data_IF_018039291443
#
_entry.id   IF_018039291443
#
_cell.length_a   1.000
_cell.length_b   1.000
_cell.length_c   1.000
_cell.angle_alpha   90.00
_cell.angle_beta   90.00
_cell.angle_gamma   90.00
#
_symmetry.space_group_name_H-M   'P 1'
#
loop_
_entity.id
_entity.type
_entity.pdbx_description
1 polymer ?
#
# COMPACT_ATOMS: atom_id res chain seq x y z
N UNK A 1 -46.90 4.94 -54.22
CA UNK A 1 -46.60 6.55 -53.26
C UNK A 1 -46.74 6.11 -51.69
N UNK A 2 -45.45 5.83 -51.37
CA UNK A 2 -44.49 6.48 -51.06
C UNK A 2 -43.73 5.68 -50.18
N UNK A 3 -42.48 4.71 -50.10
CA UNK A 3 -41.86 3.91 -48.88
C UNK A 3 -41.22 4.57 -47.72
N UNK A 4 -41.98 4.63 -46.59
CA UNK A 4 -41.13 5.15 -45.30
C UNK A 4 -39.93 4.82 -45.14
N UNK A 5 -38.67 5.44 -45.73
CA UNK A 5 -37.51 5.28 -44.77
C UNK A 5 -37.54 4.84 -43.19
N UNK A 6 -36.85 3.82 -42.82
CA UNK A 6 -36.47 3.59 -41.56
C UNK A 6 -35.18 3.24 -41.33
N UNK A 7 -34.36 3.99 -41.09
CA UNK A 7 -33.05 4.42 -40.78
C UNK A 7 -32.24 3.16 -40.28
N UNK A 8 -30.92 3.05 -40.72
CA UNK A 8 -29.57 1.93 -40.01
C UNK A 8 -29.11 2.68 -39.22
N UNK A 9 -28.65 1.63 -38.46
CA UNK A 9 -27.12 2.29 -37.62
C UNK A 9 -27.48 2.68 -36.09
N UNK A 10 -26.95 2.31 -34.56
CA UNK A 10 -25.55 2.66 -34.73
C UNK A 10 -25.58 1.85 -32.92
N UNK A 11 -24.79 0.88 -32.94
CA UNK A 11 -23.87 0.28 -32.24
C UNK A 11 -23.39 0.80 -31.33
N UNK A 12 -24.05 0.91 -29.69
CA UNK A 12 -23.70 1.53 -28.69
C UNK A 12 -22.34 0.07 -28.35
N UNK A 13 -20.81 1.17 -28.07
CA UNK A 13 -20.24 0.34 -27.55
C UNK A 13 -20.07 -0.50 -26.37
N UNK A 14 -19.38 -1.98 -26.38
CA UNK A 14 -19.03 -2.28 -25.25
C UNK A 14 -17.54 -1.79 -24.82
N UNK A 15 -17.24 -1.21 -23.86
CA UNK A 15 -16.55 -0.07 -22.97
C UNK A 15 -15.80 -1.25 -22.67
N UNK A 16 -14.13 -1.66 -23.41
CA UNK A 16 -13.55 -2.64 -22.52
C UNK A 16 -12.73 -1.97 -21.77
N UNK A 17 -13.11 -2.52 -20.37
CA UNK A 17 -12.30 -2.04 -19.44
C UNK A 17 -11.09 -2.59 -19.61
N UNK A 18 -10.07 -1.65 -20.64
CA UNK A 18 -8.60 -2.00 -20.25
C UNK A 18 -7.54 -2.08 -18.77
N UNK A 19 -7.79 -2.78 -18.17
CA UNK A 19 -7.17 -3.00 -16.87
C UNK A 19 -5.20 -2.76 -17.74
N UNK A 20 -4.94 -1.18 -17.79
CA UNK A 20 -3.93 -0.55 -18.04
C UNK A 20 -2.74 -1.37 -16.90
N UNK A 21 -2.08 -2.37 -17.53
CA UNK A 21 -0.86 -2.60 -16.21
C UNK A 21 -0.10 -0.90 -16.06
N UNK A 22 -0.32 -0.72 -14.76
CA UNK A 22 0.28 0.72 -14.28
C UNK A 22 1.48 0.91 -14.30
N UNK A 23 1.73 1.48 -15.16
CA UNK A 23 3.43 1.44 -15.16
C UNK A 23 4.08 1.84 -13.61
N UNK A 24 4.80 1.41 -12.83
CA UNK A 24 5.25 1.02 -11.89
C UNK A 24 5.88 2.22 -11.49
N UNK A 25 4.80 3.21 -10.98
CA UNK A 25 4.56 5.06 -10.88
C UNK A 25 5.23 5.26 -9.72
N UNK A 26 6.50 6.22 -9.74
CA UNK A 26 7.30 6.95 -9.02
C UNK A 26 6.97 6.86 -8.17
N UNK A 27 7.85 6.21 -6.92
CA UNK A 27 8.11 6.05 -5.28
C UNK A 27 6.96 6.56 -4.49
N UNK A 28 5.77 5.79 -4.71
CA UNK A 28 4.63 6.27 -3.66
C UNK A 28 5.12 5.22 -2.35
N UNK A 29 5.60 6.48 -1.85
CA UNK A 29 5.43 6.54 -0.20
C UNK A 29 4.30 5.41 0.02
N UNK A 30 4.51 4.07 0.38
CA UNK A 30 3.50 2.97 0.65
C UNK A 30 2.61 4.04 1.37
N UNK A 31 1.41 3.81 1.99
CA UNK A 31 0.70 4.53 2.82
C UNK A 31 0.49 3.00 4.28
N UNK A 32 1.29 1.85 3.85
CA UNK A 32 1.72 0.50 4.70
C UNK A 32 0.28 -0.06 4.89
N UNK A 33 -0.86 0.13 3.89
CA UNK A 33 -2.07 -0.84 3.70
C UNK A 33 -2.38 -2.24 3.62
N UNK A 34 -1.15 -2.38 2.88
CA UNK A 34 -1.25 -3.72 2.44
C UNK A 34 0.69 -4.57 2.01
N UNK A 35 1.27 -5.70 2.05
CA UNK A 35 2.20 -5.84 1.08
C UNK A 35 2.60 -5.32 0.11
N UNK A 36 1.77 -4.85 -0.93
CA UNK A 36 2.75 -4.16 -2.18
C UNK A 36 2.68 -2.66 -1.91
N UNK A 37 2.35 -1.97 -0.59
CA UNK A 37 2.59 -0.66 -0.75
C UNK A 37 3.12 -0.29 0.75
N UNK A 38 4.29 -1.16 1.25
CA UNK A 38 4.46 -1.23 2.35
C UNK A 38 5.38 0.79 2.41
N UNK A 39 5.32 0.88 3.56
CA UNK A 39 6.26 2.21 4.10
C UNK A 39 7.44 2.07 3.99
N UNK A 40 7.86 3.39 3.41
CA UNK A 40 9.36 3.31 2.98
C UNK A 40 10.15 3.85 3.97
N UNK A 41 10.91 2.93 4.08
CA UNK A 41 12.45 3.29 5.66
C UNK A 41 13.88 3.07 4.82
N UNK A 42 14.10 3.07 3.62
CA UNK A 42 14.65 3.37 2.95
C UNK A 42 16.39 3.93 3.14
N UNK A 43 15.63 5.05 4.09
CA UNK A 43 16.45 6.31 4.57
C UNK A 43 17.39 6.02 5.69
N UNK A 44 16.74 4.76 6.68
CA UNK A 44 17.41 4.18 7.87
C UNK A 44 18.53 2.96 7.29
N UNK A 45 19.19 3.36 8.13
CA UNK A 45 20.84 2.65 7.58
C UNK A 45 21.08 1.76 8.78
N UNK A 46 20.67 1.66 9.89
CA UNK A 46 20.83 0.36 11.17
C UNK A 46 19.60 -0.10 11.37
N UNK A 47 18.95 -0.90 11.98
CA UNK A 47 17.79 -1.52 12.84
C UNK A 47 17.92 -0.75 13.82
N UNK A 48 18.26 -0.31 14.28
CA UNK A 48 17.90 0.91 15.82
C UNK A 48 17.13 2.38 14.64
N UNK A 49 17.70 3.03 13.81
CA UNK A 49 17.46 4.00 13.22
C UNK A 49 15.77 3.24 12.19
N UNK A 50 15.56 2.32 11.81
CA UNK A 50 14.71 1.24 11.39
C UNK A 50 13.71 1.15 12.48
N UNK A 51 14.32 0.92 13.34
CA UNK A 51 12.97 0.78 14.35
C UNK A 51 12.10 2.60 14.93
N UNK A 52 12.98 3.27 15.17
CA UNK A 52 12.98 4.69 15.98
C UNK A 52 11.90 5.07 14.55
N UNK A 53 11.99 4.95 12.94
CA UNK A 53 11.52 5.32 12.05
C UNK A 53 10.07 4.74 12.05
N UNK A 54 9.96 3.55 12.08
CA UNK A 54 8.45 2.64 12.40
C UNK A 54 8.38 3.61 13.47
N UNK A 55 8.37 3.33 14.50
CA UNK A 55 7.67 4.43 15.53
C UNK A 55 7.43 5.63 15.37
N UNK A 56 8.36 6.82 14.99
CA UNK A 56 7.74 7.89 14.44
C UNK A 56 6.62 8.38 13.16
N UNK A 57 6.75 7.17 12.52
CA UNK A 57 5.76 6.96 11.26
C UNK A 57 4.59 6.76 12.19
N UNK A 58 4.11 5.54 13.21
CA UNK A 58 3.32 5.33 13.59
C UNK A 58 2.72 6.02 14.37
N UNK A 59 3.37 7.00 15.43
CA UNK A 59 2.56 7.89 16.12
C UNK A 59 2.41 9.09 15.33
N UNK A 60 2.97 9.56 14.18
CA UNK A 60 2.36 10.38 13.50
C UNK A 60 0.88 10.18 12.36
N UNK A 61 1.00 9.00 12.11
CA UNK A 61 -0.62 8.28 11.53
C UNK A 61 -1.63 7.62 11.96
N UNK A 62 -1.19 7.05 12.91
CA UNK A 62 -1.72 7.09 14.01
C UNK A 62 -1.89 7.39 14.93
N UNK A 63 -1.75 8.91 16.08
CA UNK A 63 -1.72 9.08 17.37
C UNK A 63 -2.73 8.37 18.21
N UNK A 64 -2.21 7.90 19.52
CA UNK A 64 -2.39 7.34 20.79
C UNK A 64 -2.63 5.93 20.58
N UNK A 65 -2.54 5.40 18.97
CA UNK A 65 -2.81 3.83 18.94
C UNK A 65 -1.68 2.99 19.83
N UNK A 66 -2.17 1.84 20.02
CA UNK A 66 -1.01 1.05 20.92
C UNK A 66 -0.49 -0.03 20.04
N UNK A 67 0.60 -0.72 19.80
CA UNK A 67 1.00 -1.62 19.13
C UNK A 67 1.11 -3.01 20.25
N UNK A 68 0.01 -4.24 19.13
CA UNK A 68 -0.79 -5.45 19.73
C UNK A 68 0.18 -6.18 19.09
N UNK A 69 1.14 -6.32 18.24
CA UNK A 69 1.86 -7.35 17.17
C UNK A 69 2.66 -7.08 16.41
N UNK A 70 4.05 -7.72 16.07
CA UNK A 70 4.96 -7.21 15.12
C UNK A 70 5.28 -9.11 14.21
N UNK A 71 5.52 -8.61 13.52
CA UNK A 71 6.28 -9.97 12.89
C UNK A 71 6.65 -9.90 11.56
N UNK A 72 8.20 -10.43 11.11
CA UNK A 72 8.66 -10.48 9.74
C UNK A 72 8.21 -11.11 8.93
N UNK A 73 8.27 -10.45 7.73
CA UNK A 73 7.47 -11.19 6.66
C UNK A 73 8.85 -11.38 5.52
N UNK A 74 8.74 -12.14 4.64
CA UNK A 74 10.04 -12.62 3.62
C UNK A 74 9.63 -12.42 2.41
N UNK A 75 8.36 -12.45 1.90
CA UNK A 75 7.54 -12.50 0.55
C UNK A 75 7.21 -10.88 0.57
N UNK A 76 6.87 -10.35 -0.58
CA UNK A 76 8.39 -10.14 -1.83
C UNK A 76 9.15 -9.88 -1.43
N UNK A 77 9.61 -8.95 0.03
CA UNK A 77 11.01 -9.00 0.45
C UNK A 77 10.57 -9.12 1.84
N UNK A 78 12.05 -8.65 2.76
CA UNK A 78 11.95 -8.20 4.43
C UNK A 78 10.96 -7.29 4.19
N UNK A 79 10.24 -7.23 5.28
CA UNK A 79 8.89 -6.39 5.77
C UNK A 79 8.90 -6.77 7.50
N UNK A 80 8.22 -5.62 7.83
CA UNK A 80 8.15 -5.69 8.88
C UNK A 80 6.41 -5.47 9.16
N UNK A 81 5.36 -6.53 9.54
CA UNK A 81 3.85 -6.00 9.38
C UNK A 81 3.98 -5.89 11.33
N UNK A 82 3.59 -4.29 11.58
CA UNK A 82 3.11 -4.02 12.81
C UNK A 82 1.13 -3.93 12.88
N UNK A 83 0.93 -4.90 14.01
CA UNK A 83 -0.97 -4.42 14.08
C UNK A 83 -0.97 -3.82 14.93
N UNK A 84 -1.38 -2.37 14.73
CA UNK A 84 -1.75 -1.53 16.30
C UNK A 84 -3.47 -1.61 16.09
N UNK A 85 -3.40 -1.01 17.77
CA UNK A 85 -5.08 -1.17 17.98
C UNK A 85 -5.04 0.82 18.43
N UNK A 86 -5.82 1.11 17.33
CA UNK A 86 -6.56 2.48 17.90
C UNK A 86 -6.61 3.24 19.05
N UNK A 87 -7.54 4.29 19.21
CA UNK A 87 -8.09 5.34 20.37
C UNK A 87 -9.25 4.01 20.13
N UNK A 88 -10.18 4.42 19.13
CA UNK A 88 -11.28 3.45 18.98
C UNK A 88 -11.53 2.14 18.97
N UNK A 89 -10.33 1.44 19.34
CA UNK A 89 -10.50 0.06 19.44
C UNK A 89 -10.47 -1.12 18.12
N UNK A 90 -10.34 0.14 17.13
CA UNK A 90 -10.06 -0.71 15.32
C UNK A 90 -8.38 -0.77 15.46
N UNK A 91 -8.43 -2.06 14.67
CA UNK A 91 -7.09 -2.88 14.32
C UNK A 91 -6.55 -2.52 12.84
N UNK A 92 -5.32 -1.82 12.84
CA UNK A 92 -5.01 -1.57 11.74
C UNK A 92 -3.46 -2.67 11.34
N UNK A 93 -3.21 -3.10 10.70
CA UNK A 93 -2.12 -3.79 9.98
C UNK A 93 -1.18 -2.49 9.19
N UNK A 94 -0.23 -2.53 9.66
CA UNK A 94 1.09 -1.27 8.91
C UNK A 94 1.80 -2.12 8.24
N UNK A 95 2.40 -2.45 7.22
CA UNK A 95 3.48 -3.09 6.65
C UNK A 95 4.41 -1.99 6.01
N UNK A 96 5.74 -2.37 6.88
CA UNK A 96 7.39 -1.49 6.62
C UNK A 96 8.23 -2.00 5.34
N UNK A 97 8.45 -1.95 4.50
CA UNK A 97 9.78 -2.24 4.19
C UNK A 97 11.19 -1.48 4.50
N UNK A 98 11.53 -2.93 5.03
CA UNK A 98 13.01 -2.81 6.32
C UNK A 98 13.74 -3.36 5.38
N UNK A 99 14.63 -3.70 3.87
CA UNK A 99 14.87 -4.29 3.26
C UNK A 99 16.43 -3.21 2.94
N UNK A 100 16.34 -2.09 3.42
CA UNK A 100 17.34 -1.45 3.52
C UNK A 100 18.66 -1.41 4.75
N UNK A 101 17.98 -1.98 5.86
CA UNK A 101 18.83 -2.40 7.26
C UNK A 101 18.64 -3.58 7.79
N UNK A 102 18.00 -4.69 7.50
CA UNK A 102 17.40 -5.78 7.92
C UNK A 102 18.68 -6.85 7.77
N UNK A 103 19.04 -7.37 8.74
CA UNK A 103 20.11 -8.27 8.71
C UNK A 103 21.99 -7.42 8.82
N UNK A 104 21.41 -5.98 8.39
CA UNK A 104 22.92 -5.27 8.39
C UNK A 104 24.15 -4.63 9.51
N UNK A 105 24.84 -5.74 9.73
CA UNK A 105 25.29 -5.24 11.00
C UNK A 105 26.90 -3.82 11.27
#
# INVERSE_FOLDING_TARGET
MKYGMLSLVLLAGLVACQSTPSPRSAIAHGDGASPDRPVDLSAAHSEGEGIAAQRNWLDQHYPGARIKSQSLLFEPSAMDLITVVLPSGEEREVYFDISSYFGKW
#
